data_IF_936921608713
#
_entry.id   IF_936921608713
#
_cell.length_a   1.000
_cell.length_b   1.000
_cell.length_c   1.000
_cell.angle_alpha   90.00
_cell.angle_beta   90.00
_cell.angle_gamma   90.00
#
_symmetry.space_group_name_H-M   'P 1'
#
loop_
_entity.id
_entity.type
_entity.pdbx_description
1 polymer ?
#
# COMPACT_ATOMS: atom_id res chain seq x y z
N UNK A 1 6.04 4.08 19.55
CA UNK A 1 7.05 3.40 18.76
C UNK A 1 8.11 2.15 18.77
N UNK A 2 8.45 1.24 18.45
CA UNK A 2 9.11 -0.15 18.79
C UNK A 2 10.43 0.03 18.53
N UNK A 3 11.69 -0.64 19.04
CA UNK A 3 13.10 -0.88 18.14
C UNK A 3 12.99 -1.90 17.79
N UNK A 4 13.08 -1.85 16.27
CA UNK A 4 13.60 -2.98 15.30
C UNK A 4 15.12 -2.87 15.07
N UNK A 5 16.02 -3.94 15.26
CA UNK A 5 17.13 -4.25 14.83
C UNK A 5 17.49 -5.07 13.68
N UNK A 6 18.05 -4.62 12.58
CA UNK A 6 18.29 -5.29 11.07
C UNK A 6 19.70 -5.13 10.67
N UNK A 7 19.91 -6.00 9.91
CA UNK A 7 21.28 -5.68 8.97
C UNK A 7 20.91 -5.45 7.63
N UNK A 8 21.57 -4.93 7.18
CA UNK A 8 21.48 -4.76 5.79
C UNK A 8 22.87 -4.56 4.48
N UNK A 9 22.96 -4.56 3.49
CA UNK A 9 24.25 -4.21 3.23
C UNK A 9 24.45 -2.94 2.83
N UNK A 10 25.96 -2.24 3.12
CA UNK A 10 26.40 -1.10 3.18
C UNK A 10 26.01 -0.25 1.95
N UNK A 11 25.82 -0.63 0.91
CA UNK A 11 25.09 0.08 -0.25
C UNK A 11 24.01 0.83 0.32
N UNK A 12 23.16 0.34 1.13
CA UNK A 12 21.64 0.48 1.47
C UNK A 12 21.92 1.93 2.39
N UNK A 13 23.16 1.66 3.50
CA UNK A 13 22.70 2.23 4.41
C UNK A 13 23.64 3.50 3.69
N UNK A 14 24.68 3.73 3.10
CA UNK A 14 25.25 4.99 2.18
C UNK A 14 24.14 5.59 1.60
N UNK A 15 22.86 4.84 0.49
CA UNK A 15 21.75 5.65 0.25
C UNK A 15 20.73 5.93 1.17
N UNK A 16 20.39 5.19 2.25
CA UNK A 16 19.84 6.18 3.57
C UNK A 16 20.38 7.65 4.16
N UNK A 17 21.69 7.39 4.28
CA UNK A 17 22.66 8.89 4.66
C UNK A 17 23.20 9.72 3.45
N UNK A 18 22.83 9.70 2.40
CA UNK A 18 22.61 10.29 1.55
C UNK A 18 21.07 11.06 1.65
N UNK A 19 19.71 10.90 1.76
CA UNK A 19 18.80 11.00 1.87
C UNK A 19 18.36 11.71 2.82
N UNK A 20 18.89 11.59 3.91
CA UNK A 20 19.24 12.51 5.39
C UNK A 20 19.88 13.42 5.09
N UNK A 21 21.44 13.40 4.82
CA UNK A 21 22.17 14.61 4.21
C UNK A 21 21.69 15.74 3.31
N UNK A 22 20.81 15.02 2.45
CA UNK A 22 20.20 16.04 1.35
C UNK A 22 19.12 16.35 1.77
N UNK A 23 18.61 16.63 3.38
CA UNK A 23 17.70 16.76 3.82
C UNK A 23 16.14 16.60 3.60
N UNK A 24 16.03 15.58 2.99
CA UNK A 24 15.01 14.69 2.39
C UNK A 24 14.25 13.38 3.99
N UNK A 25 14.68 13.40 4.74
CA UNK A 25 14.28 12.97 5.86
C UNK A 25 14.87 13.41 6.89
N UNK A 26 14.85 13.31 8.21
CA UNK A 26 15.18 13.97 9.52
C UNK A 26 16.63 12.62 9.86
N UNK A 27 16.58 11.54 9.50
CA UNK A 27 16.91 10.38 9.69
C UNK A 27 16.85 9.37 9.30
N UNK A 28 17.76 8.30 9.46
CA UNK A 28 17.60 7.01 8.35
C UNK A 28 16.62 6.58 9.24
N UNK A 29 16.15 6.68 10.26
CA UNK A 29 14.53 5.65 10.86
C UNK A 29 13.64 5.89 10.08
N UNK A 30 13.17 7.40 9.59
CA UNK A 30 12.02 8.04 9.38
C UNK A 30 11.98 7.59 7.78
N UNK A 31 13.23 7.42 7.16
CA UNK A 31 13.01 7.31 5.79
C UNK A 31 12.51 5.67 5.96
N UNK A 32 13.60 5.18 6.69
CA UNK A 32 13.31 3.37 6.83
C UNK A 32 11.54 3.43 6.82
N UNK A 33 11.01 4.39 8.28
CA UNK A 33 9.35 3.82 8.67
C UNK A 33 8.33 4.17 6.76
N UNK A 34 8.85 5.30 6.62
CA UNK A 34 8.16 5.85 5.24
C UNK A 34 8.20 5.19 4.13
N UNK A 35 9.24 4.63 3.88
CA UNK A 35 9.38 3.52 2.55
C UNK A 35 8.82 2.05 3.38
N UNK A 36 8.89 1.64 4.95
CA UNK A 36 7.64 0.48 4.98
C UNK A 36 6.41 1.29 4.94
N UNK A 37 5.85 2.14 5.23
CA UNK A 37 4.71 2.46 5.36
C UNK A 37 3.74 2.44 3.51
N UNK A 38 4.97 3.09 2.56
CA UNK A 38 4.33 3.07 1.40
C UNK A 38 4.37 1.74 0.92
N UNK A 39 5.32 0.52 1.33
CA UNK A 39 4.97 -0.43 0.73
C UNK A 39 4.05 -0.89 1.42
N UNK A 40 3.64 -0.99 2.53
CA UNK A 40 2.27 -1.75 2.64
C UNK A 40 1.05 -0.95 2.27
N UNK A 41 1.01 0.13 1.99
CA UNK A 41 -0.33 0.87 1.38
C UNK A 41 -0.37 -0.03 0.23
N UNK A 42 0.35 0.12 -0.80
CA UNK A 42 0.79 -0.81 -1.93
C UNK A 42 0.57 -1.82 -2.06
N UNK A 43 0.78 -2.68 -1.22
CA UNK A 43 0.12 -4.13 -0.84
C UNK A 43 -0.91 -4.64 -0.36
N UNK A 44 -1.19 -3.93 0.49
CA UNK A 44 -2.05 -4.70 1.46
C UNK A 44 -3.50 -3.29 1.13
N UNK A 45 -3.75 -2.27 0.79
CA UNK A 45 -4.56 -1.18 0.38
C UNK A 45 -5.40 -2.01 -0.71
N UNK A 46 -4.33 -2.27 -2.34
CA UNK A 46 -4.43 -2.07 -3.50
C UNK A 46 -5.00 -3.58 -3.48
N UNK A 47 -5.02 -4.59 -2.94
CA UNK A 47 -5.63 -5.92 -2.97
C UNK A 47 -6.66 -5.98 -2.14
N UNK A 48 -6.92 -4.74 -1.10
CA UNK A 48 -8.64 -4.85 -0.80
C UNK A 48 -9.52 -3.52 -1.75
N UNK A 49 -9.03 -2.80 -2.39
CA UNK A 49 -9.85 -2.01 -3.50
C UNK A 49 -10.73 -3.26 -4.65
N UNK A 50 -9.57 -4.07 -5.08
CA UNK A 50 -9.96 -4.85 -5.93
C UNK A 50 -10.77 -6.08 -5.68
N UNK A 51 -10.48 -6.28 -4.07
CA UNK A 51 -11.71 -7.12 -3.69
C UNK A 51 -13.18 -6.53 -3.35
N UNK A 52 -12.95 -5.27 -3.29
CA UNK A 52 -14.35 -4.40 -3.14
C UNK A 52 -15.14 -3.92 -4.55
N UNK A 53 -14.11 -3.59 -5.40
CA UNK A 53 -14.77 -3.67 -6.44
C UNK A 53 -15.36 -4.45 -6.95
N UNK A 54 -14.93 -5.80 -7.08
CA UNK A 54 -15.54 -7.15 -7.71
C UNK A 54 -16.80 -7.50 -6.94
N UNK A 55 -17.30 -7.54 -5.94
CA UNK A 55 -18.13 -7.57 -4.96
C UNK A 55 -19.42 -6.47 -5.41
N UNK A 56 -18.81 -5.06 -5.80
CA UNK A 56 -19.53 -4.18 -6.19
C UNK A 56 -20.05 -4.69 -7.87
N UNK A 57 -19.40 -4.73 -8.36
CA UNK A 57 -20.29 -5.16 -9.55
C UNK A 57 -20.78 -6.69 -9.83
N UNK A 58 -20.69 -7.92 -9.07
CA UNK A 58 -21.48 -8.92 -8.69
C UNK A 58 -23.23 -8.19 -8.50
N UNK A 59 -23.20 -7.48 -7.72
CA UNK A 59 -24.24 -6.91 -7.24
C UNK A 59 -25.09 -6.17 -8.17
N UNK A 60 -24.14 -5.27 -8.67
CA UNK A 60 -24.92 -4.63 -10.12
C UNK A 60 -25.63 -5.57 -11.31
N UNK A 61 -24.90 -6.44 -11.34
CA UNK A 61 -25.06 -7.34 -12.97
C UNK A 61 -26.30 -8.25 -12.14
N UNK A 62 -26.43 -8.47 -10.83
CA UNK A 62 -27.66 -9.51 -10.45
C UNK A 62 -28.79 -8.62 -10.62
N UNK A 63 -28.84 -7.10 -10.03
CA UNK A 63 -29.87 -6.01 -9.68
C UNK A 63 -30.31 -6.00 -11.33
N UNK A 64 -29.58 -5.80 -12.38
CA UNK A 64 -29.97 -5.80 -13.87
C UNK A 64 -30.60 -6.36 -14.04
N UNK A 65 -30.17 -7.82 -14.03
CA UNK A 65 -30.69 -9.62 -14.77
C UNK A 65 -32.02 -9.52 -14.02
N UNK A 66 -32.67 -8.91 -12.72
CA UNK A 66 -34.06 -9.39 -11.89
C UNK A 66 -34.89 -8.15 -12.64
N UNK A 67 -34.26 -6.83 -12.45
CA UNK A 67 -34.67 -5.57 -13.06
C UNK A 67 -35.12 -6.20 -14.99
N UNK A 68 -34.58 -6.88 -15.33
CA UNK A 68 -35.13 -7.21 -16.67
C UNK A 68 -36.02 -8.43 -16.64
N UNK A 69 -36.11 -9.30 -16.13
CA UNK A 69 -37.02 -10.39 -16.19
C UNK A 69 -38.36 -9.95 -15.36
N UNK A 70 -38.23 -9.04 -14.23
CA UNK A 70 -39.39 -8.39 -13.84
C UNK A 70 -40.07 -7.40 -14.86
N UNK A 71 -39.67 -7.17 -16.48
CA UNK A 71 -40.52 -6.03 -16.76
C UNK A 71 -41.26 -6.86 -18.05
N UNK A 72 -41.00 -8.30 -18.28
CA UNK A 72 -41.42 -9.33 -19.47
C UNK A 72 -42.51 -9.56 -18.46
#
# INVERSE_FOLDING_TARGET
MRMITLYLPEPYIEALDKLVNEKYYPNRAEAIRTAILDMIREELWSRKSLKSARRKNGRRRSKRRRKIASKA
#
